data_IF_327705049299
#
_entry.id   IF_327705049299
#
_cell.length_a   1.000
_cell.length_b   1.000
_cell.length_c   1.000
_cell.angle_alpha   90.00
_cell.angle_beta   90.00
_cell.angle_gamma   90.00
#
_symmetry.space_group_name_H-M   'P 1'
#
loop_
_entity.id
_entity.type
_entity.pdbx_description
1 polymer ?
#
# COMPACT_ATOMS: atom_id res chain seq x y z
N UNK A 1 -33.18 5.25 0.01
CA UNK A 1 -31.16 4.32 -0.07
C UNK A 1 -30.29 5.39 -0.14
N UNK A 2 -29.47 5.55 0.36
CA UNK A 2 -28.63 7.00 0.46
C UNK A 2 -27.86 6.81 -0.90
N UNK A 3 -27.37 7.54 -1.14
CA UNK A 3 -26.54 8.14 -2.62
C UNK A 3 -25.05 7.95 -1.54
N UNK A 4 -24.42 6.92 -2.29
CA UNK A 4 -22.44 6.64 -2.07
C UNK A 4 -22.38 8.42 -2.70
N UNK A 5 -21.80 8.64 -1.73
CA UNK A 5 -20.08 9.59 -2.50
C UNK A 5 -18.95 8.69 -3.01
N UNK A 6 -18.50 9.19 -4.20
CA UNK A 6 -17.26 8.43 -4.89
C UNK A 6 -16.72 9.36 -4.68
N UNK A 7 -15.31 8.87 -3.47
CA UNK A 7 -14.21 9.56 -3.39
C UNK A 7 -13.44 9.29 -4.40
N UNK A 8 -12.54 9.96 -4.74
CA UNK A 8 -11.28 9.70 -5.15
C UNK A 8 -10.05 8.54 -4.20
N UNK A 9 -9.75 7.56 -4.75
CA UNK A 9 -8.67 6.63 -3.81
C UNK A 9 -7.43 7.03 -4.86
N UNK A 10 -6.11 6.99 -4.05
CA UNK A 10 -5.14 7.20 -4.75
C UNK A 10 -4.24 5.51 -4.06
N UNK A 11 -4.02 4.76 -5.18
CA UNK A 11 -2.96 3.71 -4.61
C UNK A 11 -1.86 3.81 -5.14
N UNK A 12 -0.85 3.63 -4.09
CA UNK A 12 0.60 3.92 -4.17
C UNK A 12 1.15 2.26 -4.48
N UNK A 13 1.34 1.74 -5.72
CA UNK A 13 1.48 0.39 -6.02
C UNK A 13 3.48 0.29 -6.48
N UNK A 14 4.26 -0.31 -5.81
CA UNK A 14 6.18 -0.17 -6.28
C UNK A 14 6.16 -2.03 -5.33
N UNK A 15 7.74 -1.94 -5.72
CA UNK A 15 8.48 -3.43 -4.91
C UNK A 15 8.48 -3.66 -3.68
N UNK A 16 7.69 -3.07 -2.73
CA UNK A 16 7.53 -3.33 -1.23
C UNK A 16 8.95 -3.08 -0.75
N UNK A 17 9.32 -1.62 -1.12
CA UNK A 17 10.81 -1.18 -0.54
C UNK A 17 10.42 0.25 0.25
N UNK A 18 11.07 0.71 0.52
CA UNK A 18 11.36 2.27 1.16
C UNK A 18 10.54 3.00 0.43
N UNK A 19 10.60 3.33 -0.67
CA UNK A 19 9.75 4.05 -1.55
C UNK A 19 8.48 4.23 -1.44
N UNK A 20 8.08 2.85 -1.39
CA UNK A 20 6.34 2.84 -1.54
C UNK A 20 5.88 3.59 -0.13
N UNK A 21 6.42 3.21 1.18
CA UNK A 21 5.86 3.87 2.37
C UNK A 21 5.99 5.01 2.60
N UNK A 22 7.67 5.37 2.06
CA UNK A 22 7.80 6.93 1.99
C UNK A 22 6.69 8.02 1.17
N UNK A 23 6.03 7.68 -0.15
CA UNK A 23 5.42 8.14 -0.95
C UNK A 23 3.62 7.93 -0.10
N UNK A 24 3.59 6.64 0.59
CA UNK A 24 1.99 6.31 0.80
C UNK A 24 2.33 7.74 2.22
N UNK A 25 3.28 7.42 2.74
CA UNK A 25 3.37 8.52 3.74
C UNK A 25 3.24 9.94 3.76
N UNK A 26 3.90 10.42 2.80
CA UNK A 26 3.47 12.01 2.40
C UNK A 26 2.11 11.68 1.95
N UNK A 27 1.23 10.65 1.25
CA UNK A 27 0.09 11.22 1.10
C UNK A 27 -1.13 11.54 2.15
N UNK A 28 -0.89 10.34 3.28
CA UNK A 28 -1.54 10.44 4.58
C UNK A 28 -1.28 11.95 5.17
N UNK A 29 0.70 12.41 5.25
CA UNK A 29 0.73 13.29 6.25
C UNK A 29 0.11 14.57 5.42
N UNK A 30 -0.80 14.54 4.02
CA UNK A 30 -1.01 15.75 2.98
C UNK A 30 -2.26 15.67 2.99
N UNK A 31 -3.17 14.74 3.85
CA UNK A 31 -4.36 14.85 4.39
C UNK A 31 -5.20 13.33 3.19
N UNK A 32 -4.79 12.72 2.80
CA UNK A 32 -5.37 11.82 2.06
C UNK A 32 -5.56 10.79 3.36
N UNK A 33 -6.60 9.92 3.07
CA UNK A 33 -7.38 8.54 4.33
C UNK A 33 -5.82 7.74 4.15
N UNK A 34 -5.77 7.42 5.39
CA UNK A 34 -4.82 6.37 5.54
C UNK A 34 -5.51 4.71 5.50
N UNK A 35 -4.33 4.13 5.27
CA UNK A 35 -5.09 2.14 4.75
C UNK A 35 -5.50 1.74 6.13
N UNK A 36 -6.53 1.13 6.40
CA UNK A 36 -7.57 0.49 7.42
C UNK A 36 -6.41 -0.63 7.86
N UNK A 37 -5.73 -1.16 6.73
CA UNK A 37 -4.63 -2.19 7.16
C UNK A 37 -2.66 -2.18 6.88
N UNK A 38 -2.45 -1.89 7.86
CA UNK A 38 -0.95 -1.62 7.74
C UNK A 38 -0.09 -2.71 7.84
N UNK A 39 0.60 -2.79 6.97
CA UNK A 39 2.17 -3.54 7.12
C UNK A 39 2.54 -3.32 8.61
N UNK A 40 2.55 -4.27 9.16
CA UNK A 40 3.71 -4.48 10.23
C UNK A 40 4.71 -4.17 10.52
N UNK A 41 5.80 -3.83 11.51
CA UNK A 41 6.44 -3.64 11.55
C UNK A 41 7.56 -4.79 11.96
N UNK A 42 8.28 -4.89 11.37
CA UNK A 42 9.90 -5.67 11.52
C UNK A 42 11.00 -5.49 11.76
N UNK A 43 12.16 -5.95 11.67
CA UNK A 43 13.28 -5.57 12.12
C UNK A 43 14.36 -4.72 11.17
N UNK A 44 13.33 -4.71 9.99
CA UNK A 44 14.55 -3.56 8.76
C UNK A 44 13.40 -2.19 9.25
N UNK A 45 11.94 -2.10 9.64
CA UNK A 45 11.43 -1.03 9.80
C UNK A 45 10.53 -1.30 10.88
N UNK A 46 11.42 -0.88 12.44
CA UNK A 46 10.76 -0.85 13.89
C UNK A 46 9.53 -0.03 14.14
N UNK A 47 9.04 0.98 13.12
CA UNK A 47 8.07 1.86 12.88
C UNK A 47 6.64 1.06 12.52
N UNK A 48 6.83 0.65 11.79
CA UNK A 48 6.13 0.06 10.91
C UNK A 48 6.16 0.72 9.29
N UNK A 49 5.21 0.06 8.62
CA UNK A 49 5.37 0.47 7.45
C UNK A 49 3.68 1.20 6.99
N UNK A 50 3.51 2.35 5.43
CA UNK A 50 2.54 3.07 5.63
C UNK A 50 1.89 2.25 4.30
N UNK A 51 2.18 1.36 4.17
CA UNK A 51 1.61 0.57 3.06
C UNK A 51 0.35 -0.55 3.84
N UNK A 52 -0.10 -0.43 2.56
CA UNK A 52 -1.46 -1.45 2.88
C UNK A 52 -1.41 -2.51 2.70
N UNK A 53 -1.55 -3.61 3.83
CA UNK A 53 -1.14 -5.02 3.92
C UNK A 53 -1.90 -5.75 2.77
N UNK A 54 -3.38 -5.67 2.42
CA UNK A 54 -4.11 -6.14 1.38
C UNK A 54 -4.13 -5.85 -0.19
N UNK A 55 -3.47 -4.50 0.00
CA UNK A 55 -2.75 -4.07 -1.25
C UNK A 55 -1.72 -4.45 -1.93
N UNK A 56 -0.44 -4.71 -0.93
CA UNK A 56 0.84 -5.53 -1.06
C UNK A 56 0.36 -7.29 -1.53
N UNK A 57 -0.47 -7.84 -0.72
CA UNK A 57 -1.17 -9.36 -1.23
C UNK A 57 -2.03 -9.20 -2.55
N UNK A 58 -2.35 -8.55 -3.19
CA UNK A 58 -3.01 -8.27 -4.36
C UNK A 58 -1.83 -8.16 -5.49
N UNK A 59 -1.04 -7.29 -5.29
CA UNK A 59 0.06 -7.18 -5.93
C UNK A 59 0.97 -8.38 -6.62
N UNK A 60 1.08 -9.03 -5.14
CA UNK A 60 1.86 -10.02 -5.44
C UNK A 60 1.03 -11.09 -5.77
N UNK A 61 -0.43 -11.72 -5.95
CA UNK A 61 -0.82 -12.37 -6.73
C UNK A 61 -1.03 -11.95 -8.15
N UNK A 62 -1.50 -10.67 -8.34
CA UNK A 62 -1.40 -10.31 -9.92
C UNK A 62 0.02 -10.22 -10.36
N UNK A 63 1.49 -10.26 -9.88
CA UNK A 63 2.36 -10.77 -10.38
C UNK A 63 2.58 -11.88 -10.49
N UNK A 64 2.57 -13.16 -9.62
CA UNK A 64 2.54 -14.43 -9.58
C UNK A 64 1.68 -15.17 -10.44
N UNK A 65 0.57 -14.13 -10.93
CA UNK A 65 -0.48 -15.00 -12.03
C UNK A 65 0.27 -14.39 -13.55
N UNK A 66 1.32 -13.59 -13.63
CA UNK A 66 2.03 -13.91 -14.76
C UNK A 66 3.52 -14.74 -14.62
N UNK A 67 3.72 -14.95 -13.70
CA UNK A 67 4.61 -16.40 -13.31
C UNK A 67 5.74 -14.92 -13.24
N UNK A 68 5.85 -13.82 -12.66
CA UNK A 68 6.09 -12.92 -11.81
C UNK A 68 6.38 -12.44 -10.53
N UNK A 69 7.66 -12.00 -9.90
CA UNK A 69 7.48 -11.53 -8.54
C UNK A 69 8.20 -9.88 -8.43
N UNK A 70 7.90 -8.93 -7.63
CA UNK A 70 8.49 -7.83 -7.22
C UNK A 70 9.84 -7.59 -7.59
N UNK A 71 10.69 -8.58 -7.18
CA UNK A 71 12.48 -8.49 -7.46
C UNK A 71 12.63 -9.51 -8.51
N UNK A 72 11.95 -9.80 -9.58
CA UNK A 72 12.38 -10.05 -10.82
C UNK A 72 13.48 -9.20 -11.91
#
# INVERSE_FOLDING_TARGET
MGRVELGTCVVVLGMHRSGTSAISGAFVALGAGSPKTFMSADANNEKGYFESLAIMRINDDVLKSAGSFWFD
#
